data_IF_473210512271
#
_entry.id   IF_473210512271
#
_cell.length_a   1.000
_cell.length_b   1.000
_cell.length_c   1.000
_cell.angle_alpha   90.00
_cell.angle_beta   90.00
_cell.angle_gamma   90.00
#
_symmetry.space_group_name_H-M   'P 1'
#
loop_
_entity.id
_entity.type
_entity.pdbx_description
1 polymer ?
#
# COMPACT_ATOMS: atom_id res chain seq x y z
N UNK A 1 -2.76 -28.15 -1.39
CA UNK A 1 -4.66 -28.37 -0.45
C UNK A 1 -4.31 -26.95 0.55
N UNK A 2 -3.90 -26.21 0.01
CA UNK A 2 -4.74 -24.97 1.37
C UNK A 2 -4.54 -23.81 -0.13
N UNK A 3 -5.46 -23.60 -1.01
CA UNK A 3 -5.64 -22.88 -2.44
C UNK A 3 -6.75 -21.96 -1.79
N UNK A 4 -7.36 -20.57 -2.09
CA UNK A 4 -8.33 -20.18 -2.24
C UNK A 4 -8.60 -19.52 -1.01
N UNK A 5 -7.73 -18.53 -0.29
CA UNK A 5 -8.40 -17.47 0.31
C UNK A 5 -7.91 -16.23 0.17
N UNK A 6 -7.48 -15.87 -1.04
CA UNK A 6 -7.01 -14.57 -1.76
C UNK A 6 -7.24 -14.72 -3.30
N UNK A 7 -8.07 -15.96 -4.05
CA UNK A 7 -8.09 -16.32 -5.13
C UNK A 7 -9.43 -15.74 -5.72
N UNK A 8 -10.74 -15.40 -4.62
CA UNK A 8 -12.00 -14.84 -5.15
C UNK A 8 -12.01 -13.45 -5.50
N UNK A 9 -11.52 -12.92 -5.97
CA UNK A 9 -11.58 -11.50 -6.41
C UNK A 9 -12.13 -12.33 -7.74
N UNK A 10 -13.48 -12.10 -8.56
CA UNK A 10 -14.34 -12.51 -9.68
C UNK A 10 -13.27 -11.65 -10.40
N UNK A 11 -13.29 -12.04 -11.31
CA UNK A 11 -12.42 -11.46 -12.77
C UNK A 11 -13.20 -10.53 -13.34
N UNK A 12 -14.33 -10.13 -12.72
CA UNK A 12 -15.40 -8.81 -13.14
C UNK A 12 -15.44 -7.32 -12.22
N UNK A 13 -14.16 -6.90 -12.08
CA UNK A 13 -13.63 -5.82 -11.63
C UNK A 13 -13.16 -5.12 -12.97
N UNK A 14 -14.14 -5.16 -14.02
CA UNK A 14 -13.80 -3.77 -14.94
C UNK A 14 -13.51 -2.76 -13.89
N UNK A 15 -12.22 -2.35 -13.79
CA UNK A 15 -12.41 -1.09 -13.25
C UNK A 15 -12.35 -0.17 -14.82
N UNK A 16 -13.67 0.15 -14.92
CA UNK A 16 -14.11 1.32 -15.74
C UNK A 16 -13.03 2.74 -16.07
N UNK A 17 -12.19 2.46 -17.12
CA UNK A 17 -11.47 3.13 -17.14
C UNK A 17 -11.74 4.72 -17.36
N UNK A 18 -11.75 5.45 -15.77
CA UNK A 18 -11.92 6.96 -15.87
C UNK A 18 -10.45 7.81 -16.44
N UNK A 19 -10.62 8.14 -17.82
CA UNK A 19 -9.52 9.27 -18.23
C UNK A 19 -9.39 10.21 -17.27
N UNK A 20 -8.66 10.43 -16.46
CA UNK A 20 -8.35 11.60 -16.09
C UNK A 20 -7.67 12.67 -17.09
N UNK A 21 -8.72 13.66 -17.04
CA UNK A 21 -7.96 15.08 -17.89
C UNK A 21 -6.78 15.83 -17.18
N UNK A 22 -5.70 15.46 -17.50
CA UNK A 22 -4.70 16.52 -17.22
C UNK A 22 -4.62 17.11 -18.35
N UNK A 23 -5.37 18.30 -17.26
CA UNK A 23 -5.56 19.92 -17.64
C UNK A 23 -4.45 20.65 -16.69
N UNK A 24 -3.20 20.79 -17.25
CA UNK A 24 -2.40 21.85 -16.76
C UNK A 24 -2.74 23.14 -16.73
N UNK A 25 -2.69 23.86 -15.92
CA UNK A 25 -3.23 25.13 -15.38
C UNK A 25 -3.38 25.38 -14.53
N UNK A 26 -2.71 26.17 -13.13
CA UNK A 26 -3.62 26.77 -12.32
C UNK A 26 -2.42 27.23 -11.53
N UNK A 27 -1.66 28.93 -12.52
CA UNK A 27 -1.21 30.04 -11.88
C UNK A 27 -2.32 30.72 -11.25
N UNK A 28 -2.52 31.08 -9.74
CA UNK A 28 -3.20 31.97 -9.03
C UNK A 28 -3.04 31.68 -8.10
N UNK A 29 -2.96 33.31 -7.27
CA UNK A 29 -2.43 33.38 -5.83
C UNK A 29 -3.95 33.21 -5.07
N UNK A 30 -3.82 32.79 -3.64
CA UNK A 30 -4.61 32.24 -2.95
C UNK A 30 -4.45 34.23 -2.10
N UNK A 31 -5.67 34.97 -1.86
CA UNK A 31 -5.80 35.97 -1.11
C UNK A 31 -6.06 35.25 0.55
N UNK A 32 -6.06 36.39 1.38
CA UNK A 32 -6.39 35.60 2.50
C UNK A 32 -7.82 36.17 2.58
N UNK A 33 -8.05 34.91 3.62
CA UNK A 33 -9.49 35.09 4.19
C UNK A 33 -9.71 35.78 4.93
N UNK A 34 -10.94 37.12 4.37
CA UNK A 34 -10.94 37.99 5.49
C UNK A 34 -12.52 37.90 6.15
N UNK A 35 -12.25 37.53 7.42
CA UNK A 35 -13.77 37.21 8.18
C UNK A 35 -14.51 38.20 8.11
N UNK A 36 -15.29 37.62 6.95
CA UNK A 36 -16.96 38.49 7.10
C UNK A 36 -18.11 38.73 8.39
N UNK A 37 -17.77 39.21 8.81
CA UNK A 37 -19.36 39.21 10.29
C UNK A 37 -20.23 39.89 9.63
N UNK A 38 -21.22 38.67 9.79
CA UNK A 38 -22.87 38.76 9.20
C UNK A 38 -23.75 39.20 10.52
N UNK A 39 -24.03 40.56 10.38
CA UNK A 39 -25.15 41.10 11.02
C UNK A 39 -26.31 40.62 11.05
N UNK A 40 -26.97 39.54 12.22
CA UNK A 40 -28.07 38.56 12.25
C UNK A 40 -28.78 40.20 13.08
N UNK A 41 -29.85 40.20 12.45
CA UNK A 41 -31.03 40.76 11.98
C UNK A 41 -32.16 39.84 12.97
N UNK A 42 -32.40 39.88 14.38
CA UNK A 42 -33.45 39.22 14.96
C UNK A 42 -34.65 39.55 13.87
N UNK A 43 -35.53 38.61 12.44
CA UNK A 43 -36.78 38.69 12.59
C UNK A 43 -37.81 37.51 12.90
N UNK A 44 -38.79 37.94 14.01
CA UNK A 44 -39.60 36.96 14.68
C UNK A 44 -40.74 37.22 13.68
N UNK A 45 -40.66 36.16 12.52
CA UNK A 45 -41.69 35.95 11.94
C UNK A 45 -42.11 34.35 12.21
N UNK A 46 -43.41 34.01 12.75
CA UNK A 46 -43.43 32.64 13.23
C UNK A 46 -43.65 31.53 11.80
N UNK A 47 -42.88 30.73 11.44
CA UNK A 47 -43.03 29.97 10.64
C UNK A 47 -43.77 29.02 11.03
N UNK A 48 -44.94 28.78 10.27
CA UNK A 48 -45.79 27.32 10.37
C UNK A 48 -45.12 26.49 10.33
N UNK A 49 -45.63 25.15 10.85
CA UNK A 49 -44.79 23.66 10.62
C UNK A 49 -45.02 23.67 9.02
N UNK A 50 -44.21 23.56 7.83
CA UNK A 50 -44.60 22.52 6.97
C UNK A 50 -44.17 21.06 7.07
N UNK A 51 -45.07 20.41 7.53
CA UNK A 51 -44.55 18.74 7.30
C UNK A 51 -43.57 18.36 6.28
N UNK A 52 -42.16 19.07 6.04
CA UNK A 52 -41.30 19.08 5.27
C UNK A 52 -40.83 17.66 5.00
N UNK A 53 -41.32 16.58 4.32
CA UNK A 53 -40.50 15.15 4.32
C UNK A 53 -39.16 15.59 3.83
N UNK A 54 -38.31 14.91 4.54
CA UNK A 54 -37.04 14.70 4.58
C UNK A 54 -35.96 13.99 3.37
N UNK A 55 -36.24 14.48 2.42
CA UNK A 55 -35.98 13.41 1.25
C UNK A 55 -34.75 13.51 1.46
N UNK A 56 -34.00 12.39 1.66
CA UNK A 56 -32.37 11.70 1.63
C UNK A 56 -32.14 10.66 0.55
N UNK A 57 -30.93 11.05 -0.26
CA UNK A 57 -30.49 10.46 -1.16
C UNK A 57 -29.70 9.27 -0.88
N UNK A 58 -29.97 8.36 -1.35
CA UNK A 58 -28.97 6.84 -1.02
C UNK A 58 -28.38 6.67 -2.73
N UNK A 59 -26.74 5.96 -2.27
CA UNK A 59 -25.84 5.66 -3.26
C UNK A 59 -26.01 4.15 -3.63
N UNK A 60 -27.12 3.42 -3.13
CA UNK A 60 -27.73 2.08 -3.55
C UNK A 60 -26.05 1.53 -3.67
N UNK A 61 -25.22 1.18 -2.28
CA UNK A 61 -24.46 0.81 -2.18
C UNK A 61 -24.65 -1.11 -2.31
N UNK A 62 -23.73 -2.15 -2.46
CA UNK A 62 -23.92 -3.51 -2.36
C UNK A 62 -23.76 -3.67 -0.76
N UNK A 63 -24.35 -4.88 -0.48
CA UNK A 63 -23.57 -5.90 0.97
C UNK A 63 -21.97 -5.79 0.80
N UNK A 64 -21.83 -6.32 1.91
CA UNK A 64 -20.21 -6.86 2.13
C UNK A 64 -20.44 -8.38 1.39
N UNK A 65 -19.08 -8.59 0.74
CA UNK A 65 -19.11 -9.86 0.01
C UNK A 65 -18.77 -10.76 1.48
N UNK A 66 -18.19 -10.66 2.70
CA UNK A 66 -17.55 -11.15 3.33
C UNK A 66 -18.58 -11.56 4.92
N UNK A 67 -19.23 -12.31 5.14
CA UNK A 67 -20.47 -12.13 5.98
C UNK A 67 -19.27 -12.23 7.19
N UNK A 68 -19.91 -12.11 8.88
CA UNK A 68 -19.49 -11.89 10.15
C UNK A 68 -19.17 -13.27 10.72
N UNK A 69 -20.17 -14.59 10.12
CA UNK A 69 -19.90 -15.82 10.54
C UNK A 69 -18.33 -16.23 9.79
N UNK A 70 -18.13 -16.07 8.64
CA UNK A 70 -16.70 -16.45 7.73
C UNK A 70 -15.77 -15.91 8.28
N UNK A 71 -15.82 -14.89 8.57
CA UNK A 71 -14.47 -13.92 9.42
C UNK A 71 -14.33 -14.81 10.74
N UNK A 72 -15.53 -14.36 11.09
CA UNK A 72 -15.05 -14.88 12.74
C UNK A 72 -15.06 -16.68 12.36
N UNK A 73 -15.02 -17.43 11.33
CA UNK A 73 -14.33 -18.63 11.51
C UNK A 73 -13.37 -19.17 10.48
N UNK A 74 -12.59 -18.37 9.96
CA UNK A 74 -11.13 -18.27 9.56
C UNK A 74 -10.50 -18.73 10.85
N UNK A 75 -9.78 -20.05 10.69
CA UNK A 75 -8.50 -20.19 10.85
C UNK A 75 -7.29 -20.59 10.14
N UNK A 76 -6.37 -20.62 11.06
CA UNK A 76 -4.98 -20.88 10.42
C UNK A 76 -4.29 -22.22 10.90
N UNK A 77 -3.71 -22.80 10.70
CA UNK A 77 -2.66 -23.85 11.16
C UNK A 77 -1.48 -23.16 11.43
N UNK A 78 -0.78 -22.38 10.92
CA UNK A 78 0.65 -21.09 10.83
C UNK A 78 0.55 -20.47 12.24
N UNK A 79 -0.01 -20.79 13.12
CA UNK A 79 -0.19 -20.66 14.40
C UNK A 79 0.72 -21.20 15.52
N UNK A 80 1.15 -22.33 15.23
CA UNK A 80 1.63 -23.48 15.72
C UNK A 80 3.37 -23.05 15.95
N UNK A 81 3.92 -23.64 17.25
CA UNK A 81 5.28 -23.80 17.23
C UNK A 81 6.25 -23.97 16.64
N UNK A 82 5.83 -25.46 15.63
CA UNK A 82 6.80 -25.65 14.80
C UNK A 82 7.04 -25.10 13.42
N UNK A 83 6.15 -24.13 13.55
CA UNK A 83 6.09 -23.16 11.81
C UNK A 83 7.30 -21.82 12.28
N UNK A 84 7.11 -21.28 14.04
CA UNK A 84 8.08 -20.37 14.04
C UNK A 84 9.22 -20.71 13.94
N UNK A 85 9.76 -22.41 14.69
CA UNK A 85 10.90 -22.99 14.25
C UNK A 85 11.76 -23.51 13.31
N UNK A 86 10.64 -23.45 12.31
CA UNK A 86 11.04 -23.38 11.14
C UNK A 86 11.25 -22.33 10.30
N UNK A 87 10.67 -21.22 10.75
CA UNK A 87 10.76 -19.67 10.34
C UNK A 87 12.45 -18.97 10.55
N UNK A 88 12.48 -19.35 12.08
CA UNK A 88 13.93 -19.22 12.72
C UNK A 88 14.96 -19.87 11.76
N UNK A 89 14.72 -21.00 11.25
CA UNK A 89 15.93 -22.01 10.80
C UNK A 89 16.06 -21.50 9.48
N UNK A 90 15.05 -21.27 8.97
CA UNK A 90 15.24 -20.67 7.59
C UNK A 90 15.74 -19.18 7.02
N UNK A 91 15.81 -18.06 8.48
CA UNK A 91 16.36 -16.99 9.08
C UNK A 91 17.57 -17.01 9.10
N UNK A 92 17.97 -17.91 10.22
CA UNK A 92 19.53 -18.08 10.15
C UNK A 92 20.35 -18.38 8.82
N UNK A 93 19.73 -19.82 7.65
CA UNK A 93 20.33 -19.58 6.90
C UNK A 93 20.77 -18.42 5.67
N UNK A 94 19.38 -17.50 5.57
CA UNK A 94 19.30 -16.84 4.44
C UNK A 94 20.37 -15.73 5.20
N UNK A 95 20.56 -15.54 6.56
CA UNK A 95 21.32 -14.49 7.13
C UNK A 95 22.59 -14.83 7.00
N UNK A 96 23.35 -16.16 7.00
CA UNK A 96 24.41 -16.81 6.71
C UNK A 96 24.83 -16.54 5.14
N UNK A 97 23.75 -16.22 3.99
CA UNK A 97 23.91 -16.02 2.25
C UNK A 97 24.09 -14.66 2.43
N UNK A 98 23.56 -13.38 3.26
CA UNK A 98 23.74 -11.92 3.40
C UNK A 98 25.17 -12.07 3.57
N UNK A 99 25.63 -12.94 4.21
CA UNK A 99 26.77 -12.78 4.98
C UNK A 99 28.51 -13.50 4.28
N UNK A 100 28.20 -14.01 3.28
CA UNK A 100 28.91 -15.23 2.66
C UNK A 100 30.25 -14.09 1.48
N UNK A 101 29.43 -13.17 1.53
CA UNK A 101 30.45 -11.88 0.86
C UNK A 101 31.18 -10.64 1.44
N UNK A 102 30.69 -10.69 2.49
CA UNK A 102 31.32 -10.14 3.32
C UNK A 102 32.70 -10.01 3.86
N UNK A 103 33.25 -11.50 3.39
CA UNK A 103 34.74 -11.52 3.20
C UNK A 103 35.83 -11.21 2.36
N UNK A 104 34.85 -10.75 1.08
CA UNK A 104 35.87 -10.39 -0.72
C UNK A 104 35.82 -9.63 -0.68
N UNK A 105 36.96 -8.78 -0.46
CA UNK A 105 36.96 -6.86 -0.91
C UNK A 105 36.57 -6.71 -2.36
N UNK A 106 36.76 -7.28 -3.21
CA UNK A 106 36.42 -7.22 -4.73
C UNK A 106 35.58 -7.98 -5.48
N UNK A 107 34.54 -8.23 -4.52
CA UNK A 107 33.18 -9.33 -5.22
C UNK A 107 32.62 -8.21 -6.08
N UNK A 108 32.19 -8.55 -7.26
CA UNK A 108 30.92 -7.75 -7.74
C UNK A 108 29.72 -8.07 -6.73
N UNK A 109 29.29 -6.95 -6.56
CA UNK A 109 27.61 -6.70 -5.61
C UNK A 109 26.38 -7.08 -6.09
N UNK A 110 26.41 -7.68 -7.32
CA UNK A 110 25.71 -7.89 -7.84
C UNK A 110 24.49 -8.71 -7.06
N UNK A 111 25.09 -10.11 -7.16
CA UNK A 111 24.37 -11.42 -6.19
C UNK A 111 23.88 -10.76 -4.98
N UNK A 112 24.88 -9.82 -4.06
CA UNK A 112 24.07 -9.56 -2.77
C UNK A 112 22.99 -8.59 -3.58
N UNK A 113 22.84 -7.71 -3.92
CA UNK A 113 21.78 -6.87 -4.11
C UNK A 113 20.74 -7.89 -5.15
N UNK A 114 20.92 -8.39 -5.93
CA UNK A 114 19.71 -9.55 -6.38
C UNK A 114 18.84 -10.33 -5.36
N UNK A 115 19.76 -10.66 -4.24
CA UNK A 115 19.80 -11.47 -2.86
C UNK A 115 18.69 -10.38 -2.10
N UNK A 116 19.16 -9.52 -2.01
CA UNK A 116 18.41 -8.22 -1.22
C UNK A 116 17.16 -7.68 -1.88
N UNK A 117 17.33 -7.32 -3.06
CA UNK A 117 16.12 -7.33 -4.49
C UNK A 117 14.80 -8.59 -4.55
N UNK A 118 15.29 -9.64 -4.17
CA UNK A 118 14.01 -11.13 -4.03
C UNK A 118 13.64 -10.86 -2.63
N UNK A 119 14.06 -10.38 -1.26
CA UNK A 119 14.04 -10.47 -0.23
C UNK A 119 12.80 -9.40 -0.14
N UNK A 120 13.20 -8.59 -0.71
CA UNK A 120 12.12 -7.24 -0.67
C UNK A 120 11.01 -7.60 -1.45
N UNK A 121 10.86 -8.09 -2.96
CA UNK A 121 9.46 -8.68 -3.50
C UNK A 121 8.97 -9.71 -3.19
N UNK A 122 9.71 -10.53 -2.34
CA UNK A 122 8.87 -11.72 -1.46
C UNK A 122 8.56 -10.93 -0.21
N UNK A 123 8.89 -9.92 0.34
CA UNK A 123 8.35 -9.51 1.62
C UNK A 123 8.80 -10.03 2.59
N UNK A 124 10.08 -10.25 2.84
CA UNK A 124 10.76 -10.66 4.03
C UNK A 124 12.09 -10.08 4.21
N UNK A 125 12.48 -8.88 3.36
CA UNK A 125 13.13 -8.07 3.94
C UNK A 125 13.20 -7.33 5.52
N UNK A 126 12.08 -7.68 5.86
CA UNK A 126 11.73 -6.89 7.08
C UNK A 126 12.56 -8.03 8.38
N UNK A 127 12.81 -8.85 8.05
CA UNK A 127 13.55 -10.33 8.80
C UNK A 127 14.75 -9.68 9.30
N UNK A 128 15.60 -8.69 8.23
CA UNK A 128 16.75 -8.89 7.72
C UNK A 128 17.41 -7.21 7.64
N UNK A 129 16.86 -6.18 8.14
CA UNK A 129 17.46 -4.71 7.44
C UNK A 129 18.28 -4.26 8.06
N UNK A 130 18.76 -5.16 9.60
CA UNK A 130 20.21 -4.79 10.33
C UNK A 130 21.12 -5.25 9.08
N UNK A 131 21.07 -6.54 8.45
CA UNK A 131 22.20 -7.21 7.62
C UNK A 131 22.15 -6.71 6.26
N UNK A 132 20.69 -5.90 5.83
CA UNK A 132 20.80 -5.71 4.58
C UNK A 132 21.57 -3.86 4.58
N UNK A 133 21.01 -3.03 5.52
CA UNK A 133 21.88 -1.95 6.14
C UNK A 133 23.48 -2.05 5.77
N UNK A 134 24.21 -3.20 6.28
CA UNK A 134 25.39 -3.27 6.22
C UNK A 134 25.99 -3.36 4.82
N UNK A 135 25.40 -4.35 4.10
CA UNK A 135 25.71 -4.47 3.29
C UNK A 135 25.79 -3.26 2.23
N UNK A 136 24.52 -2.34 2.22
CA UNK A 136 24.51 -1.19 1.37
C UNK A 136 25.68 -0.55 1.97
N UNK A 137 25.33 -0.20 3.25
CA UNK A 137 26.79 0.34 3.43
C UNK A 137 28.20 0.54 2.87
N UNK A 138 28.37 -0.83 2.95
CA UNK A 138 29.45 -1.22 2.27
C UNK A 138 29.74 -1.32 0.30
N UNK A 139 28.39 -1.37 -0.31
CA UNK A 139 28.16 -1.47 -1.44
C UNK A 139 27.95 -0.31 -2.18
N UNK A 140 27.57 0.76 -1.10
CA UNK A 140 27.22 2.29 -1.42
C UNK A 140 28.28 2.82 -2.49
N UNK A 141 30.12 2.80 -2.00
CA UNK A 141 30.62 4.04 -2.95
C UNK A 141 31.37 2.86 -3.59
N UNK A 142 31.30 1.29 -3.48
CA UNK A 142 32.06 0.43 -4.86
C UNK A 142 31.16 0.72 -5.98
N UNK A 143 31.64 1.09 -7.00
CA UNK A 143 31.59 1.20 -8.68
C UNK A 143 30.94 -0.26 -9.22
N UNK A 144 29.95 -0.24 -9.13
CA UNK A 144 29.38 -1.65 -9.99
C UNK A 144 29.21 -1.13 -11.37
N UNK A 145 30.36 -1.32 -11.86
CA UNK A 145 30.99 -0.69 -13.57
C UNK A 145 30.78 -1.47 -14.63
N UNK A 146 29.69 -2.51 -14.42
CA UNK A 146 29.30 -3.65 -15.72
C UNK A 146 28.30 -3.55 -16.34
N UNK A 147 27.25 -3.75 -15.85
CA UNK A 147 25.98 -3.31 -17.15
C UNK A 147 24.69 -2.59 -16.48
N UNK A 148 24.02 -2.75 -16.99
CA UNK A 148 22.97 -1.53 -17.34
C UNK A 148 21.85 -2.18 -15.81
N UNK A 149 21.70 -3.29 -16.20
CA UNK A 149 21.29 -3.66 -14.95
C UNK A 149 21.53 -3.68 -13.65
N UNK A 150 23.37 -3.71 -13.18
CA UNK A 150 23.88 -4.06 -12.33
C UNK A 150 23.55 -2.42 -11.80
N UNK A 151 24.01 -1.43 -12.77
CA UNK A 151 23.37 -0.24 -12.18
C UNK A 151 22.07 0.57 -11.55
N UNK A 152 21.21 -0.33 -12.73
CA UNK A 152 19.77 0.07 -12.62
C UNK A 152 19.29 -0.18 -10.65
N UNK A 153 19.61 -1.58 -10.59
CA UNK A 153 19.30 -1.97 -9.33
C UNK A 153 19.73 -1.43 -7.98
N UNK A 154 21.37 -1.60 -8.64
CA UNK A 154 22.25 -1.15 -7.08
C UNK A 154 21.31 0.73 -7.09
N UNK A 155 21.12 1.29 -8.12
CA UNK A 155 20.42 2.95 -7.78
C UNK A 155 19.18 2.85 -7.24
N UNK A 156 18.22 2.01 -7.51
CA UNK A 156 16.68 1.48 -7.07
C UNK A 156 17.18 1.08 -5.53
N UNK A 157 17.60 0.28 -5.05
CA UNK A 157 17.87 -0.32 -4.04
C UNK A 157 18.70 0.75 -2.89
N UNK A 158 19.71 1.40 -3.33
CA UNK A 158 19.90 2.56 -2.64
C UNK A 158 18.90 3.54 -2.04
N UNK A 159 18.73 4.30 -3.34
CA UNK A 159 17.68 5.36 -3.26
C UNK A 159 16.63 4.73 -2.25
N UNK A 160 15.83 3.31 -2.62
CA UNK A 160 14.82 3.11 -1.54
C UNK A 160 15.42 2.89 0.10
N UNK A 161 16.74 3.07 0.30
CA UNK A 161 17.19 3.18 1.53
C UNK A 161 18.06 4.59 2.12
N UNK A 162 17.55 5.29 1.00
CA UNK A 162 17.63 6.88 1.47
C UNK A 162 18.78 7.38 1.58
N UNK A 163 19.80 6.17 0.48
CA UNK A 163 21.28 6.43 0.45
C UNK A 163 21.18 7.86 -1.22
N UNK A 164 21.91 9.05 -0.65
CA UNK A 164 22.08 10.32 -2.19
C UNK A 164 22.99 9.48 -3.10
N UNK A 165 22.45 9.02 -4.12
CA UNK A 165 22.85 8.67 -5.58
C UNK A 165 22.46 9.73 -6.94
N UNK A 166 23.72 10.48 -7.17
CA UNK A 166 23.51 11.26 -8.10
C UNK A 166 23.18 10.41 -9.67
N UNK A 167 21.91 10.83 -10.27
CA UNK A 167 21.75 10.08 -11.23
C UNK A 167 22.95 10.21 -12.48
N UNK A 168 23.10 11.54 -12.99
CA UNK A 168 24.45 11.70 -13.69
C UNK A 168 25.60 11.04 -13.69
N UNK A 169 26.03 11.09 -11.96
CA UNK A 169 27.33 10.11 -12.32
C UNK A 169 27.34 8.52 -11.99
N UNK A 170 25.85 8.43 -11.42
CA UNK A 170 25.79 7.16 -11.65
C UNK A 170 25.75 6.18 -12.82
N UNK A 171 24.96 6.59 -13.93
CA UNK A 171 24.47 6.57 -15.19
C UNK A 171 24.92 7.36 -16.49
N UNK A 172 26.57 7.91 -15.81
CA UNK A 172 27.45 8.43 -16.79
C UNK A 172 27.93 7.56 -18.46
N UNK A 173 27.96 6.41 -18.24
CA UNK A 173 28.10 5.54 -19.01
C UNK A 173 27.02 5.37 -19.75
N UNK A 174 26.20 5.30 -19.51
CA UNK A 174 24.87 5.03 -20.79
C UNK A 174 23.91 6.36 -20.91
N UNK A 175 24.96 7.38 -21.04
CA UNK A 175 24.82 8.73 -20.84
C UNK A 175 25.48 9.66 -21.95
N UNK A 176 24.38 9.91 -23.44
CA UNK A 176 25.31 11.70 -24.01
C UNK A 176 25.98 12.50 -23.36
N UNK A 177 26.85 13.45 -23.91
CA UNK A 177 26.95 14.72 -23.23
C UNK A 177 26.08 15.60 -23.04
N UNK A 178 24.68 15.18 -23.78
CA UNK A 178 23.56 15.99 -23.10
C UNK A 178 23.03 15.62 -22.09
N UNK A 179 23.22 14.27 -21.27
CA UNK A 179 23.11 13.61 -20.21
C UNK A 179 21.81 12.48 -20.82
N UNK A 180 21.58 12.59 -21.47
CA UNK A 180 20.43 11.61 -22.61
C UNK A 180 20.84 9.87 -22.03
N UNK A 181 20.01 9.33 -22.01
CA UNK A 181 20.41 7.84 -22.04
C UNK A 181 20.37 7.44 -23.59
N UNK A 182 21.92 7.33 -23.63
CA UNK A 182 22.28 6.22 -24.92
C UNK A 182 21.70 5.18 -25.09
N UNK A 183 20.52 4.96 -25.14
CA UNK A 183 19.58 3.76 -25.55
C UNK A 183 19.57 3.37 -26.51
N UNK A 184 20.98 2.19 -27.45
CA UNK A 184 20.56 2.20 -28.44
C UNK A 184 19.63 0.32 -28.53
N UNK A 185 18.49 1.06 -29.69
CA UNK A 185 17.14 0.44 -29.40
C UNK A 185 17.42 -1.72 -30.32
N UNK A 186 18.57 -2.09 -30.05
CA UNK A 186 19.49 -2.70 -30.82
C UNK A 186 20.23 -3.62 -29.73
N UNK A 187 19.78 -3.24 -28.22
CA UNK A 187 20.46 -4.31 -27.45
C UNK A 187 19.52 -5.16 -26.74
N UNK A 188 19.89 -6.51 -26.85
CA UNK A 188 19.16 -7.48 -26.49
C UNK A 188 19.16 -7.72 -24.41
N UNK A 189 19.38 -6.37 -24.14
CA UNK A 189 19.46 -6.59 -22.35
C UNK A 189 18.20 -6.13 -21.95
N UNK A 190 16.95 -6.83 -22.32
CA UNK A 190 16.11 -6.78 -21.64
C UNK A 190 15.93 -6.48 -20.15
N UNK A 191 16.68 -7.34 -19.47
CA UNK A 191 16.80 -7.53 -17.37
C UNK A 191 17.03 -6.21 -17.49
N UNK A 192 18.29 -4.88 -18.19
CA UNK A 192 18.61 -4.11 -17.93
C UNK A 192 17.81 -2.49 -18.38
N UNK A 193 17.11 -2.99 -18.87
CA UNK A 193 15.58 -2.34 -19.94
C UNK A 193 14.61 -2.15 -18.54
N UNK A 194 14.24 -3.44 -17.99
CA UNK A 194 13.54 -3.89 -16.82
C UNK A 194 14.04 -2.87 -15.58
N UNK A 195 15.02 -2.99 -15.15
CA UNK A 195 15.54 -2.74 -14.32
C UNK A 195 15.81 -1.04 -14.24
N UNK A 196 15.86 -0.31 -15.23
CA UNK A 196 16.08 0.89 -15.74
C UNK A 196 14.68 1.56 -15.40
N UNK A 197 13.87 1.08 -16.12
CA UNK A 197 12.22 1.30 -16.14
C UNK A 197 11.81 1.44 -14.84
N UNK A 198 12.00 0.29 -13.87
CA UNK A 198 11.72 0.60 -12.68
C UNK A 198 12.54 1.46 -11.92
N UNK A 199 13.95 1.55 -11.57
CA UNK A 199 14.74 2.87 -10.84
C UNK A 199 14.02 4.00 -11.45
N UNK A 200 13.78 4.17 -12.52
CA UNK A 200 13.14 5.61 -13.06
C UNK A 200 12.16 6.15 -12.28
N UNK A 201 10.90 5.07 -11.76
CA UNK A 201 10.09 5.73 -10.66
C UNK A 201 10.57 6.32 -9.42
N UNK A 202 11.99 6.30 -8.70
CA UNK A 202 12.63 6.88 -8.01
C UNK A 202 13.07 8.12 -7.99
N UNK A 203 12.69 8.76 -9.08
CA UNK A 203 12.66 10.37 -9.42
C UNK A 203 12.57 11.52 -8.66
N UNK A 204 13.30 12.11 -8.31
CA UNK A 204 13.16 13.45 -7.92
C UNK A 204 13.03 14.55 -8.40
N UNK A 205 12.23 15.79 -8.37
CA UNK A 205 11.89 16.65 -9.23
C UNK A 205 12.54 17.50 -9.94
N UNK A 206 13.71 17.49 -9.42
CA UNK A 206 14.96 17.83 -10.24
C UNK A 206 15.74 17.13 -11.19
N UNK A 207 15.11 15.84 -10.82
CA UNK A 207 15.60 14.72 -12.29
C UNK A 207 14.78 14.54 -13.06
N UNK A 208 13.40 14.83 -12.98
CA UNK A 208 12.34 14.68 -14.13
C UNK A 208 12.09 14.55 -15.34
N UNK A 209 13.30 15.77 -16.06
CA UNK A 209 13.64 15.73 -17.26
C UNK A 209 14.19 14.08 -17.69
N UNK A 210 15.56 13.65 -17.23
CA UNK A 210 16.07 12.62 -17.45
C UNK A 210 15.01 11.54 -17.44
N UNK A 211 14.23 11.33 -16.55
CA UNK A 211 13.61 10.14 -16.41
C UNK A 211 12.27 9.64 -17.00
N UNK A 212 11.63 11.34 -17.38
CA UNK A 212 10.89 11.31 -18.57
C UNK A 212 11.31 10.75 -19.65
N UNK A 213 12.24 10.88 -20.23
CA UNK A 213 12.78 10.50 -21.56
C UNK A 213 13.42 9.19 -21.15
N UNK A 214 14.03 8.38 -19.88
CA UNK A 214 14.14 7.26 -19.69
C UNK A 214 13.10 5.98 -19.86
N UNK A 215 11.77 6.65 -19.12
CA UNK A 215 10.57 5.77 -18.61
C UNK A 215 10.09 5.76 -19.94
N UNK A 216 9.92 6.70 -20.29
CA UNK A 216 9.24 6.90 -22.48
C UNK A 216 9.63 6.09 -22.99
N UNK A 217 11.10 5.46 -23.28
CA UNK A 217 12.23 4.81 -24.10
C UNK A 217 12.01 3.49 -23.42
N UNK A 218 12.57 3.25 -22.10
CA UNK A 218 11.72 2.06 -21.69
C UNK A 218 10.77 1.49 -21.71
N UNK A 219 9.87 2.08 -21.88
CA UNK A 219 8.27 1.54 -21.81
C UNK A 219 7.96 1.24 -23.76
N UNK A 220 8.45 2.05 -24.22
CA UNK A 220 8.25 1.63 -25.86
C UNK A 220 9.20 0.79 -25.76
N UNK A 221 10.44 0.31 -25.67
CA UNK A 221 11.48 -0.83 -26.20
C UNK A 221 10.83 -2.37 -25.25
N UNK A 222 10.39 -2.22 -23.96
CA UNK A 222 9.70 -3.38 -22.92
C UNK A 222 8.34 -3.97 -24.09
N UNK A 223 7.60 -2.82 -24.44
CA UNK A 223 6.57 -3.46 -25.00
C UNK A 223 6.65 -4.12 -26.52
N UNK A 224 7.56 -3.09 -27.04
CA UNK A 224 8.32 -3.98 -28.61
C UNK A 224 8.98 -5.46 -28.37
N UNK A 225 9.53 -6.02 -27.37
CA UNK A 225 10.55 -6.98 -26.40
C UNK A 225 9.45 -7.80 -26.27
N UNK A 226 7.83 -7.63 -25.58
CA UNK A 226 6.93 -8.64 -25.28
C UNK A 226 6.53 -9.38 -26.21
N UNK A 227 6.19 -8.07 -27.48
CA UNK A 227 5.62 -8.61 -28.51
C UNK A 227 6.53 -9.14 -29.56
N UNK A 228 7.78 -9.25 -29.39
CA UNK A 228 8.73 -10.74 -29.95
C UNK A 228 9.57 -11.61 -29.66
N UNK A 229 8.15 -12.28 -28.22
CA UNK A 229 9.21 -12.80 -27.41
C UNK A 229 7.82 -13.34 -26.68
N UNK A 230 6.80 -13.15 -26.73
CA UNK A 230 5.29 -13.57 -26.43
C UNK A 230 4.95 -14.99 -27.09
N UNK A 231 5.90 -15.31 -28.11
CA UNK A 231 5.69 -16.50 -29.07
C UNK A 231 6.37 -17.84 -28.79
N UNK A 232 7.54 -17.24 -27.79
CA UNK A 232 8.67 -18.22 -27.73
C UNK A 232 8.91 -19.12 -26.32
N UNK A 233 8.53 -19.74 -26.35
CA UNK A 233 7.77 -20.47 -25.11
C UNK A 233 8.54 -21.39 -24.39
N UNK A 234 10.13 -21.01 -24.34
CA UNK A 234 10.67 -21.74 -23.05
C UNK A 234 11.37 -21.02 -22.90
N UNK A 235 12.36 -19.97 -22.89
CA UNK A 235 13.70 -19.16 -22.30
C UNK A 235 13.52 -17.87 -21.92
N UNK A 236 12.37 -16.91 -22.31
CA UNK A 236 12.49 -15.76 -22.29
C UNK A 236 10.21 -15.63 -21.18
N UNK A 237 9.84 -16.41 -21.47
CA UNK A 237 8.36 -16.82 -20.63
C UNK A 237 8.23 -15.85 -18.98
N UNK A 238 9.54 -16.30 -18.11
CA UNK A 238 9.41 -15.44 -17.01
C UNK A 238 9.92 -13.93 -17.32
N UNK A 239 10.73 -13.56 -17.96
CA UNK A 239 11.00 -12.34 -18.37
C UNK A 239 9.86 -11.58 -19.00
N UNK A 240 9.26 -11.75 -20.01
CA UNK A 240 7.50 -11.53 -20.42
C UNK A 240 6.62 -11.11 -19.37
N UNK A 241 7.00 -12.24 -18.04
CA UNK A 241 5.91 -11.93 -17.13
C UNK A 241 6.13 -10.71 -16.29
N UNK A 242 7.45 -10.66 -15.76
CA UNK A 242 7.98 -9.73 -14.87
C UNK A 242 7.67 -8.41 -15.97
N UNK A 243 7.94 -8.38 -17.03
CA UNK A 243 7.80 -7.03 -18.03
C UNK A 243 6.43 -6.62 -18.20
N UNK A 244 5.30 -7.95 -18.11
CA UNK A 244 4.31 -7.13 -18.28
C UNK A 244 2.98 -6.62 -16.83
N UNK A 245 3.87 -7.60 -15.74
CA UNK A 245 3.83 -6.97 -14.41
C UNK A 245 3.98 -5.14 -14.31
N UNK A 246 5.40 -5.37 -14.61
CA UNK A 246 5.95 -3.89 -14.35
C UNK A 246 5.39 -2.76 -15.01
N UNK A 247 5.62 -3.21 -16.68
CA UNK A 247 4.35 -2.17 -17.58
C UNK A 247 2.74 -2.13 -17.24
N UNK A 248 2.13 -2.46 -16.19
CA UNK A 248 0.92 -2.63 -15.50
C UNK A 248 1.41 -1.36 -14.19
N UNK A 249 2.20 -1.53 -13.46
CA UNK A 249 2.15 -0.40 -12.36
C UNK A 249 3.53 -1.05 -12.11
N UNK A 250 4.59 0.20 -12.08
CA UNK A 250 5.97 -0.13 -11.31
C UNK A 250 6.04 -0.54 -10.29
N UNK A 251 7.21 -1.76 -9.49
CA UNK A 251 7.30 -1.90 -8.22
C UNK A 251 7.38 -0.89 -7.44
N UNK A 252 7.89 0.30 -7.41
CA UNK A 252 7.91 1.45 -6.54
C UNK A 252 6.37 1.76 -6.22
N UNK A 253 5.13 1.45 -7.18
CA UNK A 253 4.34 2.35 -6.68
C UNK A 253 2.75 0.82 -6.34
N UNK A 254 3.80 -0.32 -6.38
CA UNK A 254 2.97 -1.68 -6.12
C UNK A 254 2.91 -2.11 -4.01
N UNK A 255 2.03 -2.31 -3.66
CA UNK A 255 1.61 -2.51 -2.48
C UNK A 255 2.60 -4.19 -2.63
N UNK A 256 3.49 -3.81 -1.37
CA UNK A 256 4.55 -4.47 -0.85
C UNK A 256 3.71 -6.26 -0.49
N UNK A 257 2.90 -6.29 -0.07
CA UNK A 257 2.10 -7.21 0.69
C UNK A 257 1.72 -7.99 -0.60
N UNK A 258 0.95 -7.52 -1.90
CA UNK A 258 0.22 -7.64 -2.85
C UNK A 258 1.04 -8.47 -3.43
N UNK A 259 2.47 -7.75 -3.67
CA UNK A 259 3.16 -7.97 -4.85
C UNK A 259 4.37 -9.09 -4.38
N UNK A 260 4.32 -9.39 -2.98
CA UNK A 260 5.27 -10.77 -2.28
C UNK A 260 4.16 -11.78 -2.70
N UNK A 261 2.71 -11.40 -2.57
CA UNK A 261 1.90 -13.34 -2.97
C UNK A 261 2.02 -13.39 -4.44
N UNK A 262 2.07 -11.65 -5.36
CA UNK A 262 2.72 -12.91 -6.59
C UNK A 262 3.76 -13.36 -7.17
N UNK A 263 4.47 -12.49 -6.46
CA UNK A 263 5.98 -12.81 -6.65
C UNK A 263 6.36 -13.73 -6.02
N UNK A 264 6.00 -14.51 -5.08
CA UNK A 264 6.31 -16.22 -4.94
C UNK A 264 5.37 -17.19 -6.03
N UNK A 265 4.54 -17.30 -6.58
CA UNK A 265 4.10 -17.53 -7.65
C UNK A 265 4.69 -17.46 -8.84
N UNK A 266 5.53 -16.49 -9.04
CA UNK A 266 6.76 -16.38 -9.72
C UNK A 266 7.61 -16.83 -9.99
N UNK A 267 8.32 -16.91 -8.79
CA UNK A 267 9.40 -17.51 -7.99
C UNK A 267 9.06 -19.26 -8.08
N UNK A 268 7.76 -19.73 -7.72
CA UNK A 268 7.61 -21.30 -7.77
C UNK A 268 7.58 -22.03 -9.27
N UNK A 269 7.59 -21.56 -10.31
CA UNK A 269 7.59 -21.61 -11.26
C UNK A 269 8.44 -21.00 -12.52
N UNK A 270 9.79 -19.95 -11.83
CA UNK A 270 10.55 -19.16 -12.63
C UNK A 270 11.89 -20.37 -12.63
N UNK A 271 12.75 -20.17 -13.09
CA UNK A 271 14.37 -20.50 -13.56
C UNK A 271 15.05 -20.32 -12.49
N UNK A 272 16.04 -20.76 -11.74
CA UNK A 272 17.41 -21.02 -11.35
C UNK A 272 16.96 -20.30 -9.50
N UNK A 273 15.99 -20.67 -8.96
CA UNK A 273 14.96 -19.78 -7.88
C UNK A 273 15.68 -20.34 -6.74
N UNK A 274 16.00 -19.83 -5.32
CA UNK A 274 16.79 -20.45 -4.62
C UNK A 274 15.91 -20.84 -3.44
N UNK A 275 15.62 -22.23 -2.88
CA UNK A 275 14.28 -23.49 -2.65
C UNK A 275 14.59 -22.52 -1.01
N UNK A 276 15.11 -22.38 -0.59
CA UNK A 276 15.43 -21.53 0.77
C UNK A 276 14.57 -20.14 0.94
N UNK A 277 14.91 -19.33 0.15
CA UNK A 277 14.10 -17.74 -0.08
C UNK A 277 12.87 -18.40 -0.11
N UNK A 278 12.43 -19.46 -0.85
CA UNK A 278 10.60 -19.62 -1.31
C UNK A 278 10.20 -20.42 -0.57
N UNK A 279 11.10 -21.31 0.15
CA UNK A 279 10.32 -22.16 1.71
C UNK A 279 10.10 -20.48 2.71
N UNK A 280 11.06 -19.66 2.98
CA UNK A 280 11.16 -18.88 3.45
C UNK A 280 10.19 -17.84 3.41
N UNK A 281 9.84 -17.51 2.74
CA UNK A 281 8.68 -16.47 2.13
C UNK A 281 7.40 -17.10 1.94
N UNK A 282 7.23 -18.52 2.05
CA UNK A 282 5.99 -19.52 1.86
C UNK A 282 5.48 -19.49 3.54
N UNK A 283 6.79 -20.32 3.89
CA UNK A 283 6.31 -19.90 5.51
C UNK A 283 6.17 -18.16 6.46
N UNK A 284 6.73 -17.86 6.26
CA UNK A 284 6.49 -16.16 6.24
C UNK A 284 5.03 -15.56 6.22
N UNK A 285 4.93 -16.01 5.05
CA UNK A 285 3.30 -15.38 4.12
C UNK A 285 2.27 -15.82 5.25
N UNK A 286 2.20 -17.20 5.47
CA UNK A 286 1.48 -17.50 5.84
C UNK A 286 1.53 -17.30 7.39
N UNK A 287 2.45 -17.38 8.06
CA UNK A 287 2.13 -16.84 9.64
C UNK A 287 1.71 -15.59 9.77
N UNK A 288 2.09 -14.66 9.10
CA UNK A 288 2.09 -12.95 8.66
C UNK A 288 0.51 -13.24 8.64
N UNK A 289 -0.27 -14.30 7.80
CA UNK A 289 -1.65 -13.84 7.37
C UNK A 289 -2.41 -14.55 8.52
N UNK A 290 -1.79 -15.70 9.44
CA UNK A 290 -2.78 -15.56 10.32
C UNK A 290 -2.75 -14.96 11.46
N UNK A 291 -1.95 -13.87 11.68
CA UNK A 291 -1.57 -12.59 12.55
C UNK A 291 -3.09 -11.59 11.92
N UNK A 292 -2.80 -11.38 10.43
CA UNK A 292 -3.66 -10.60 9.92
C UNK A 292 -5.17 -11.26 10.24
N UNK A 293 -5.63 -12.43 10.10
CA UNK A 293 -6.75 -13.11 10.39
C UNK A 293 -7.29 -12.98 11.49
N UNK A 294 -6.70 -12.59 12.57
CA UNK A 294 -7.08 -12.56 14.64
C UNK A 294 -7.28 -10.96 14.18
N UNK A 295 -6.18 -9.53 13.42
CA UNK A 295 -6.53 -8.86 13.77
C UNK A 295 -8.09 -8.34 12.87
N UNK A 296 -8.36 -9.31 11.32
CA UNK A 296 -9.60 -8.69 11.00
C UNK A 296 -10.24 -9.21 11.67
N UNK A 297 -10.83 -10.62 12.12
CA UNK A 297 -12.02 -10.83 13.37
C UNK A 297 -12.09 -10.22 14.84
N UNK A 298 -11.37 -9.26 15.39
CA UNK A 298 -11.03 -8.18 16.11
C UNK A 298 -11.71 -6.47 15.56
N UNK A 299 -11.43 -6.33 14.30
CA UNK A 299 -11.58 -5.72 13.82
C UNK A 299 -13.62 -5.69 13.57
N UNK A 300 -13.89 -6.89 13.14
CA UNK A 300 -14.91 -7.12 12.47
C UNK A 300 -16.29 -7.35 13.84
N UNK A 301 -15.19 -8.13 15.01
CA UNK A 301 -16.14 -7.89 16.29
C UNK A 301 -16.68 -6.73 17.03
N UNK A 302 -15.89 -5.72 16.40
CA UNK A 302 -15.93 -3.72 17.43
C UNK A 302 -16.83 -3.40 15.92
N UNK A 303 -16.64 -3.51 14.55
CA UNK A 303 -17.71 -2.88 14.13
C UNK A 303 -18.87 -3.51 13.90
N UNK A 304 -19.10 -5.04 13.94
CA UNK A 304 -20.89 -5.48 14.49
C UNK A 304 -20.87 -4.75 15.61
N UNK A 305 -20.26 -4.63 16.84
CA UNK A 305 -20.90 -3.93 18.41
C UNK A 305 -21.17 -2.90 17.90
N UNK A 306 -20.77 -1.82 16.83
CA UNK A 306 -21.10 -0.38 17.06
C UNK A 306 -22.71 -0.55 16.19
N UNK A 307 -23.03 -1.60 15.23
CA UNK A 307 -24.03 -1.68 14.84
C UNK A 307 -24.21 -0.61 13.87
N UNK A 308 -23.53 0.23 12.95
CA UNK A 308 -23.42 1.21 11.78
C UNK A 308 -23.36 0.23 10.55
N UNK A 309 -23.10 -0.56 10.10
CA UNK A 309 -23.59 -1.53 9.22
C UNK A 309 -24.88 -2.25 8.92
N UNK A 310 -25.09 -2.63 9.87
CA UNK A 310 -26.34 -3.20 10.36
C UNK A 310 -27.48 -2.24 10.41
N UNK A 311 -27.10 -1.06 11.24
CA UNK A 311 -28.54 -0.60 11.13
C UNK A 311 -28.36 0.98 10.33
N UNK A 312 -27.16 0.94 9.73
CA UNK A 312 -27.52 2.50 8.60
C UNK A 312 -27.00 2.17 7.32
N UNK A 313 -28.26 2.02 6.49
CA UNK A 313 -28.70 0.95 5.17
C UNK A 313 -28.12 1.55 4.21
N UNK A 314 -27.62 3.27 4.26
CA UNK A 314 -27.16 4.02 3.45
C UNK A 314 -25.34 4.28 3.91
N UNK A 315 -24.93 3.26 4.55
CA UNK A 315 -23.33 3.15 4.96
C UNK A 315 -22.77 2.11 4.21
N UNK A 316 -21.69 2.02 3.87
CA UNK A 316 -20.91 1.44 3.44
C UNK A 316 -20.39 0.20 3.95
N UNK A 317 -20.87 -1.22 4.29
CA UNK A 317 -20.19 -2.04 5.19
C UNK A 317 -18.77 -2.97 4.21
N UNK A 318 -18.05 -2.53 4.52
CA UNK A 318 -16.80 -2.82 4.36
C UNK A 318 -15.63 -2.50 4.95
N UNK A 319 -15.57 -3.73 5.93
CA UNK A 319 -14.85 -3.73 7.34
C UNK A 319 -13.64 -4.41 6.46
N UNK A 320 -13.44 -5.66 5.97
CA UNK A 320 -12.49 -6.21 5.03
C UNK A 320 -11.60 -5.57 4.02
N UNK A 321 -12.20 -4.17 3.18
CA UNK A 321 -11.51 -3.59 2.34
C UNK A 321 -10.63 -2.43 3.15
N UNK A 322 -11.79 -2.03 4.68
CA UNK A 322 -10.77 -1.19 5.54
C UNK A 322 -9.39 -1.49 6.11
N UNK A 323 -9.62 -3.21 6.45
CA UNK A 323 -8.86 -3.44 6.90
C UNK A 323 -7.50 -4.10 5.79
N UNK A 324 -7.69 -4.43 4.84
CA UNK A 324 -6.67 -4.24 3.33
C UNK A 324 -5.89 -3.29 3.51
N UNK A 325 -6.72 -2.15 3.48
CA UNK A 325 -5.93 -0.35 3.53
C UNK A 325 -5.07 -0.73 4.13
N UNK A 326 -5.46 -1.40 5.98
CA UNK A 326 -3.99 -0.92 6.62
C UNK A 326 -2.77 -2.16 6.57
N UNK A 327 -2.98 -3.42 6.07
CA UNK A 327 -2.06 -4.28 5.46
C UNK A 327 -1.34 -3.85 4.24
N UNK A 328 -1.88 -2.67 3.42
CA UNK A 328 -1.03 -2.37 2.57
C UNK A 328 -0.04 -1.45 3.62
N UNK A 329 -0.34 -0.48 4.39
CA UNK A 329 0.40 0.23 5.05
C UNK A 329 1.70 0.03 6.08
N UNK A 330 1.37 -1.22 6.70
CA UNK A 330 2.07 -1.83 7.78
C UNK A 330 1.56 -3.46 7.64
N UNK A 331 2.09 -4.41 6.92
CA UNK A 331 1.77 -5.85 6.46
C UNK A 331 2.14 -6.31 8.24
N UNK A 332 3.87 -5.78 8.37
CA UNK A 332 4.81 -6.91 9.44
C UNK A 332 4.25 -7.11 10.74
N UNK A 333 3.78 -8.00 11.16
CA UNK A 333 3.12 -8.67 12.17
C UNK A 333 3.14 -7.89 13.98
N UNK A 334 4.50 -7.24 13.70
CA UNK A 334 4.61 -6.15 15.02
C UNK A 334 3.59 -5.21 15.05
N UNK A 335 2.81 -5.11 14.15
CA UNK A 335 2.02 -3.61 14.25
C UNK A 335 0.82 -4.15 13.89
N UNK A 336 0.56 -5.20 14.75
CA UNK A 336 -0.83 -5.70 15.25
C UNK A 336 -1.87 -5.08 15.84
N UNK A 337 -1.53 -4.06 16.77
CA UNK A 337 -2.09 -2.70 17.31
C UNK A 337 -2.88 -1.84 16.32
N UNK A 338 -1.77 -1.07 15.59
CA UNK A 338 -1.80 -0.69 14.24
C UNK A 338 -3.00 -0.69 13.13
N UNK A 339 -2.74 -1.73 12.71
CA UNK A 339 -3.76 -2.68 11.99
C UNK A 339 -5.31 -2.39 12.60
N UNK A 340 -5.45 -2.84 13.60
CA UNK A 340 -6.75 -3.04 14.41
C UNK A 340 -7.07 -1.51 14.50
N UNK A 341 -6.46 -0.60 15.33
CA UNK A 341 -7.11 0.57 15.45
C UNK A 341 -7.12 1.37 14.13
N UNK A 342 -6.27 1.33 13.17
CA UNK A 342 -6.49 2.04 12.02
C UNK A 342 -7.82 1.72 10.80
N UNK A 343 -7.61 0.32 10.96
CA UNK A 343 -9.24 -0.42 10.58
C UNK A 343 -10.84 0.45 11.13
N UNK A 344 -10.30 0.44 12.28
CA UNK A 344 -11.27 1.37 13.20
C UNK A 344 -11.63 2.41 12.56
N UNK A 345 -10.59 3.06 12.45
CA UNK A 345 -10.31 4.43 11.91
C UNK A 345 -11.19 4.58 10.39
N UNK A 346 -10.42 3.64 9.82
CA UNK A 346 -10.89 3.86 8.70
C UNK A 346 -12.28 3.08 8.38
N UNK A 347 -13.20 2.72 8.84
CA UNK A 347 -14.33 1.91 8.51
C UNK A 347 -15.70 3.34 9.49
N UNK A 348 -14.77 4.14 10.39
CA UNK A 348 -15.32 5.34 10.79
C UNK A 348 -15.77 6.36 9.79
N UNK A 349 -14.71 6.74 9.30
CA UNK A 349 -14.20 7.58 8.01
C UNK A 349 -15.31 7.09 6.88
N UNK A 350 -15.42 6.10 6.76
CA UNK A 350 -16.13 5.85 5.82
C UNK A 350 -17.66 6.10 6.15
N UNK A 351 -18.30 5.77 7.32
CA UNK A 351 -19.32 6.00 7.57
C UNK A 351 -19.44 7.41 7.65
N UNK A 352 -18.31 8.30 8.11
CA UNK A 352 -19.08 9.56 8.18
C UNK A 352 -19.33 10.24 7.32
N UNK A 353 -18.05 9.83 5.94
CA UNK A 353 -18.00 10.21 5.07
C UNK A 353 -19.18 9.94 4.23
N UNK A 354 -20.35 8.99 4.34
CA UNK A 354 -21.55 8.55 3.81
C UNK A 354 -22.51 9.36 4.58
N UNK A 355 -22.20 9.72 5.75
CA UNK A 355 -22.84 10.79 6.80
C UNK A 355 -22.93 11.88 5.85
N UNK A 356 -21.77 12.73 5.21
CA UNK A 356 -21.85 13.86 5.08
C UNK A 356 -22.49 13.72 3.13
N UNK A 357 -22.27 13.53 2.71
CA UNK A 357 -22.40 13.29 1.31
C UNK A 357 -22.71 12.50 0.64
N UNK A 358 -23.72 11.61 1.00
CA UNK A 358 -25.20 10.82 0.60
C UNK A 358 -26.05 11.53 1.72
N UNK A 359 -26.00 11.46 2.92
CA UNK A 359 -27.30 11.23 3.37
C UNK A 359 -27.86 12.37 4.27
N UNK A 360 -27.06 13.11 4.74
CA UNK A 360 -26.92 14.15 5.53
C UNK A 360 -27.84 15.33 5.04
N UNK A 361 -28.95 16.10 5.80
CA UNK A 361 -29.15 17.68 5.45
C UNK A 361 -27.82 18.14 5.75
N UNK A 362 -28.14 20.02 4.91
CA UNK A 362 -26.81 20.46 5.53
C UNK A 362 -27.32 20.97 7.28
N UNK A 363 -28.22 21.74 7.66
CA UNK A 363 -28.79 21.87 8.48
C UNK A 363 -28.10 20.64 9.62
N UNK A 364 -28.41 19.40 9.49
CA UNK A 364 -27.87 18.46 10.37
C UNK A 364 -26.51 18.70 10.84
N UNK A 365 -25.53 18.53 9.27
CA UNK A 365 -24.36 18.32 9.04
C UNK A 365 -23.59 19.63 10.17
N UNK A 366 -23.98 20.49 10.20
CA UNK A 366 -23.68 21.68 10.65
C UNK A 366 -24.07 21.59 12.48
N UNK A 367 -24.81 21.05 12.60
CA UNK A 367 -25.02 20.68 14.11
C UNK A 367 -23.82 19.69 14.58
N UNK A 368 -23.57 18.11 13.71
CA UNK A 368 -22.77 17.46 13.48
C UNK A 368 -21.41 18.04 13.78
N UNK A 369 -20.96 18.54 13.46
CA UNK A 369 -19.56 18.91 12.64
C UNK A 369 -19.32 19.76 14.03
N UNK A 370 -20.51 21.01 14.75
CA UNK A 370 -20.09 21.52 16.04
C UNK A 370 -20.04 20.15 17.14
N UNK A 371 -20.75 19.48 17.02
CA UNK A 371 -20.89 18.00 18.28
C UNK A 371 -19.17 17.73 18.29
N UNK A 372 -18.72 17.29 16.74
CA UNK A 372 -17.44 16.53 16.71
C UNK A 372 -16.54 17.90 16.95
N UNK A 373 -16.21 19.09 16.77
CA UNK A 373 -15.22 20.48 17.29
C UNK A 373 -15.11 20.37 18.53
N UNK A 374 -16.75 20.32 19.32
CA UNK A 374 -16.44 20.99 20.63
C UNK A 374 -15.84 19.05 21.54
N UNK A 375 -16.25 18.27 20.63
CA UNK A 375 -16.12 16.44 21.49
C UNK A 375 -17.38 16.46 22.42
N UNK A 376 -18.52 17.12 22.19
CA UNK A 376 -19.42 17.08 23.19
C UNK A 376 -20.66 16.34 22.73
N UNK A 377 -20.92 15.92 23.34
CA UNK A 377 -22.19 14.65 23.45
C UNK A 377 -23.59 14.93 23.65
N UNK A 378 -23.46 16.42 24.43
CA UNK A 378 -24.97 16.55 24.62
C UNK A 378 -25.84 17.71 23.22
N UNK A 379 -24.47 18.08 22.66
CA UNK A 379 -24.80 18.73 21.27
C UNK A 379 -25.44 17.76 19.93
N UNK A 380 -25.38 16.61 20.30
CA UNK A 380 -25.71 15.57 19.19
C UNK A 380 -27.24 14.51 19.77
N UNK A 381 -27.72 15.52 21.17
CA UNK A 381 -29.20 14.99 20.97
C UNK A 381 -30.50 15.90 20.81
N UNK A 382 -30.10 16.63 19.71
CA UNK A 382 -31.10 17.00 18.84
C UNK A 382 -30.87 16.68 17.55
N UNK A 383 -29.80 15.84 17.30
CA UNK A 383 -29.76 15.15 15.63
C UNK A 383 -30.66 13.91 16.14
N UNK A 384 -30.89 13.48 14.59
CA UNK A 384 -31.34 12.60 14.49
C UNK A 384 -30.70 11.08 14.66
N UNK A 385 -31.19 9.86 15.08
CA UNK A 385 -30.89 8.84 15.48
C UNK A 385 -29.49 8.22 15.14
N UNK A 386 -29.42 7.91 13.52
CA UNK A 386 -28.14 7.65 13.17
C UNK A 386 -27.14 8.56 13.14
N UNK A 387 -27.36 9.93 13.36
CA UNK A 387 -25.75 10.88 13.43
C UNK A 387 -25.42 10.33 15.49
N UNK A 388 -26.45 10.50 15.95
CA UNK A 388 -25.99 10.01 17.71
C UNK A 388 -25.36 8.26 17.44
N UNK A 389 -25.76 7.89 16.89
CA UNK A 389 -25.37 6.36 16.85
C UNK A 389 -23.83 6.50 16.23
N UNK A 390 -23.55 7.18 14.89
CA UNK A 390 -22.52 7.30 14.78
C UNK A 390 -21.15 8.34 15.50
N UNK A 391 -21.83 9.38 16.15
CA UNK A 391 -20.78 9.91 17.21
C UNK A 391 -20.60 9.60 18.08
N UNK A 392 -21.29 8.84 18.72
CA UNK A 392 -21.20 7.96 20.13
C UNK A 392 -19.55 6.61 19.42
N UNK A 393 -19.96 5.78 18.50
CA UNK A 393 -19.27 5.51 17.92
C UNK A 393 -18.14 5.82 18.01
N UNK A 394 -17.92 7.08 17.10
CA UNK A 394 -16.68 7.92 16.99
C UNK A 394 -15.90 8.07 18.06
N UNK A 395 -16.30 8.66 19.39
CA UNK A 395 -15.83 9.10 20.29
C UNK A 395 -15.79 8.19 21.18
N UNK A 396 -16.67 7.02 21.15
CA UNK A 396 -16.00 5.94 22.06
C UNK A 396 -15.02 5.59 21.58
N UNK A 397 -14.68 5.16 20.18
CA UNK A 397 -13.83 4.37 19.85
C UNK A 397 -12.32 5.05 19.68
N UNK A 398 -12.20 6.42 19.67
CA UNK A 398 -11.34 7.53 19.61
C UNK A 398 -10.98 7.19 21.47
N UNK A 399 -11.71 7.71 22.35
CA UNK A 399 -11.29 7.20 23.89
C UNK A 399 -10.85 6.17 23.94
N UNK A 400 -11.11 5.35 23.61
CA UNK A 400 -10.73 3.94 23.91
C UNK A 400 -9.20 3.72 23.60
N UNK A 401 -8.90 4.12 22.18
CA UNK A 401 -7.81 4.36 21.85
C UNK A 401 -6.39 5.65 22.55
N UNK A 402 -7.51 6.31 22.95
CA UNK A 402 -6.41 7.64 23.92
C UNK A 402 -6.07 6.66 25.27
N UNK A 403 -7.19 5.97 25.75
CA UNK A 403 -7.15 5.47 26.89
C UNK A 403 -6.40 4.31 27.41
N UNK A 404 -5.95 3.84 25.40
CA UNK A 404 -4.61 2.66 25.41
C UNK A 404 -3.20 3.61 25.51
N UNK A 405 -3.19 4.26 24.49
CA UNK A 405 -2.01 5.05 24.52
C UNK A 405 -1.45 5.75 26.26
N UNK A 406 -2.31 6.33 26.73
CA UNK A 406 -1.99 6.50 27.98
C UNK A 406 -1.51 5.22 29.20
N UNK A 407 -2.54 4.86 28.90
CA UNK A 407 -1.74 2.86 29.95
C UNK A 407 0.00 2.70 29.36
N UNK A 408 -0.60 2.83 27.83
CA UNK A 408 0.50 1.68 27.52
C UNK A 408 1.95 2.37 27.28
N UNK A 409 1.62 3.90 27.12
CA UNK A 409 2.93 4.82 26.56
C UNK A 409 3.18 5.73 27.29
N UNK A 410 2.31 6.12 28.97
CA UNK A 410 2.50 7.33 29.44
C UNK A 410 2.01 8.65 28.50
N UNK A 411 1.52 8.61 27.34
CA UNK A 411 0.75 9.65 26.55
C UNK A 411 -0.39 9.88 27.17
N UNK A 412 -0.62 10.93 27.24
CA UNK A 412 -2.13 11.59 27.26
C UNK A 412 -2.13 12.90 25.74
N UNK A 413 -3.06 11.88 24.86
CA UNK A 413 -3.47 12.61 23.68
C UNK A 413 -4.41 13.51 23.28
#
# INVERSE_FOLDING_TARGET
MALNLLSSIPAACNFTRLSLPLSSKVNGFVPPITRVQYHVAASTTPIKPVDQTIIRRSADYGPTIWSFDYIQSLDSKYKGESYARQLEKLKEQVSAMLQQDDKVVDLDPLHQLELIDNLHRLGVSYHFEDEIKRTLDRIHNKNTNKSLYATALKFRILRQYGYNTPVKETFSRFMDEKGIFKLSSHSDDCKGMLALYEAAYLLVEEESSIFRDATSFTTAYLKEWVIKHDNIKHDDEHLCTLVNHALELPLHWRMPRLEARWFIDVCENGPDMNPILLELAKVDFNIVQAVHQENLKYASRWWKKTGLGENLNFVRDRIVENFMWTVGEKFEPQFGYFRRMSTMVNALITAVDDVYDVYGTLDELEIFTDAVERWDATAVEQLPHYMKLCFHALRNSINEMTFDALRDQGVDI
#
